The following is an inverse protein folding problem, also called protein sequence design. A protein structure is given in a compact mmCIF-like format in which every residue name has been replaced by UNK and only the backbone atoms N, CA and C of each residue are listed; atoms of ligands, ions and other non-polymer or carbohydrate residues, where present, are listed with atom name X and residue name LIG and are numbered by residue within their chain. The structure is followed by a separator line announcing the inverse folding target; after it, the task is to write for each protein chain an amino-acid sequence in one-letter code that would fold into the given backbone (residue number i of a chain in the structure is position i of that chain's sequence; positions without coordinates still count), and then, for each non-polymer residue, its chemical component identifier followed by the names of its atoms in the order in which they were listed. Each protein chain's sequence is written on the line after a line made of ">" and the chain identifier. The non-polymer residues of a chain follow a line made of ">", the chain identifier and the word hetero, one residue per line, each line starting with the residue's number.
data_IF_859787645670
#
_entry.id   IF_859787645670
#
_cell.length_a   1.000
_cell.length_b   1.000
_cell.length_c   1.000
_cell.angle_alpha   90.00
_cell.angle_beta   90.00
_cell.angle_gamma   90.00
#
_symmetry.space_group_name_H-M   'P 1'
#
loop_
_entity.id
_entity.type
_entity.pdbx_description
1 polymer ?
#
# COMPACT_ATOMS: atom_id res chain seq x y z
N UNK A 1 -4.56 -19.38 6.24
CA UNK A 1 -4.62 -18.32 5.09
C UNK A 1 -4.04 -16.97 6.12
N UNK A 2 -3.51 -15.98 5.25
CA UNK A 2 -3.06 -14.80 5.75
C UNK A 2 -4.32 -13.73 5.91
N UNK A 3 -4.65 -13.05 6.99
CA UNK A 3 -5.31 -12.38 7.19
C UNK A 3 -5.71 -11.45 6.13
N UNK A 4 -6.22 -10.31 5.88
CA UNK A 4 -6.51 -9.11 4.96
C UNK A 4 -6.25 -7.91 5.99
N UNK A 5 -6.59 -8.39 7.47
CA UNK A 5 -6.56 -7.35 8.22
C UNK A 5 -4.82 -7.71 9.05
N UNK A 6 -3.97 -8.42 8.44
CA UNK A 6 -2.24 -7.97 8.84
C UNK A 6 -2.13 -7.51 7.88
N UNK A 7 -2.33 -7.22 6.71
CA UNK A 7 -1.88 -6.43 5.65
C UNK A 7 -2.47 -5.00 5.63
N UNK A 8 -3.40 -4.69 6.77
CA UNK A 8 -3.96 -3.33 6.56
C UNK A 8 -3.59 -2.89 8.14
N UNK A 9 -2.92 -3.41 9.14
CA UNK A 9 -2.20 -3.55 10.21
C UNK A 9 -1.13 -2.83 10.06
N UNK A 10 -0.19 -3.69 8.85
CA UNK A 10 1.53 -2.73 8.53
C UNK A 10 0.93 -1.43 8.14
N UNK A 11 0.14 -1.54 6.90
CA UNK A 11 0.11 0.04 6.28
C UNK A 11 -0.12 1.08 7.59
N UNK A 12 -1.32 0.75 8.34
CA UNK A 12 -1.33 1.88 9.15
C UNK A 12 -0.26 2.21 10.28
N UNK A 13 1.00 1.01 10.49
CA UNK A 13 1.84 1.47 11.16
C UNK A 13 3.07 1.77 10.09
N UNK A 14 3.07 1.22 9.03
CA UNK A 14 3.76 2.17 7.82
C UNK A 14 3.78 3.68 7.77
N UNK A 15 1.99 4.41 8.11
CA UNK A 15 1.89 5.76 8.05
C UNK A 15 2.25 6.55 8.98
N UNK A 16 2.11 5.43 10.47
CA UNK A 16 2.76 6.00 11.62
C UNK A 16 3.73 6.25 11.17
N UNK A 17 4.85 5.55 10.62
CA UNK A 17 6.30 5.96 10.85
C UNK A 17 6.59 7.09 9.93
N UNK A 18 5.63 6.91 8.86
CA UNK A 18 5.64 8.30 8.05
C UNK A 18 5.58 9.16 8.83
N UNK A 19 4.55 9.67 9.44
CA UNK A 19 4.18 11.01 10.57
C UNK A 19 5.45 10.95 11.47
N UNK A 20 5.42 9.82 11.99
CA UNK A 20 6.95 10.38 13.08
C UNK A 20 7.69 10.53 12.42
N UNK A 21 8.28 10.56 11.36
CA UNK A 21 9.73 10.95 10.42
C UNK A 21 9.39 12.29 9.89
N UNK A 22 8.28 12.39 9.98
CA UNK A 22 8.21 14.15 9.46
C UNK A 22 8.55 15.17 10.68
N UNK A 23 7.36 14.71 11.78
CA UNK A 23 7.23 14.98 12.96
C UNK A 23 8.63 15.46 13.63
N UNK A 24 9.76 14.60 13.43
CA UNK A 24 11.09 14.14 14.13
C UNK A 24 11.97 15.26 12.80
N UNK A 25 11.76 15.55 11.83
CA UNK A 25 12.09 16.34 11.08
C UNK A 25 13.74 15.17 10.39
N UNK A 26 13.19 14.24 10.24
CA UNK A 26 14.30 13.01 9.37
C UNK A 26 13.49 12.30 8.57
N UNK A 27 14.82 11.76 7.41
CA UNK A 27 13.89 10.90 6.30
C UNK A 27 13.63 9.97 6.80
N UNK A 28 12.82 9.62 5.91
CA UNK A 28 12.05 8.50 6.45
C UNK A 28 12.75 7.16 5.61
N UNK A 29 12.84 5.67 5.96
CA UNK A 29 13.14 4.69 5.32
C UNK A 29 12.39 4.26 4.78
N UNK A 30 12.26 4.07 3.52
CA UNK A 30 11.14 3.91 2.88
C UNK A 30 11.25 2.37 2.07
N UNK A 31 10.37 1.54 1.89
CA UNK A 31 10.42 0.30 1.19
C UNK A 31 10.01 0.54 -0.23
N UNK A 32 10.54 -0.75 -1.14
CA UNK A 32 9.77 -0.82 -2.54
C UNK A 32 8.49 -1.66 -2.41
N UNK A 33 7.71 -1.28 -3.52
CA UNK A 33 6.33 -2.17 -3.53
C UNK A 33 6.11 -3.51 -2.98
N UNK A 34 7.30 -3.73 -3.54
CA UNK A 34 7.58 -5.68 -3.66
C UNK A 34 7.99 -6.42 -2.38
N UNK A 35 8.95 -5.33 -1.11
CA UNK A 35 9.46 -5.35 0.30
C UNK A 35 8.31 -5.65 1.25
N UNK A 36 7.59 -5.38 1.37
CA UNK A 36 6.31 -5.15 2.02
C UNK A 36 5.52 -6.49 2.37
N UNK A 37 5.03 -7.01 3.48
CA UNK A 37 4.17 -7.95 3.54
C UNK A 37 3.35 -8.40 2.37
N UNK A 38 2.52 -7.28 2.34
CA UNK A 38 1.55 -7.33 1.25
C UNK A 38 2.01 -7.78 -0.23
N UNK A 39 3.11 -6.88 -0.19
CA UNK A 39 3.58 -6.97 -1.74
C UNK A 39 4.33 -8.42 -1.98
N UNK A 40 4.80 -8.39 -0.65
CA UNK A 40 5.48 -10.16 -1.21
C UNK A 40 4.49 -10.68 -1.24
N UNK A 41 3.42 -11.11 -0.55
CA UNK A 41 1.98 -11.64 -0.59
C UNK A 41 1.69 -11.39 -2.03
N UNK A 42 1.66 -10.25 -3.12
CA UNK A 42 0.90 -9.93 -4.21
C UNK A 42 1.45 -10.76 -5.42
N UNK A 43 3.20 -10.40 -5.30
CA UNK A 43 3.86 -10.42 -6.31
C UNK A 43 3.97 -12.13 -6.32
N UNK A 44 3.97 -12.77 -5.26
CA UNK A 44 4.05 -13.92 -5.35
C UNK A 44 3.26 -15.35 -5.42
N UNK A 45 1.69 -14.82 -4.75
CA UNK A 45 0.93 -15.80 -4.65
C UNK A 45 -0.69 -15.12 -5.57
N UNK A 46 -0.66 -13.93 -5.58
CA UNK A 46 -1.61 -13.40 -6.09
C UNK A 46 -1.77 -13.19 -7.46
N UNK A 47 -0.23 -12.52 -8.04
CA UNK A 47 -0.02 -11.71 -9.48
C UNK A 47 -0.34 -12.54 -10.80
N UNK A 48 0.80 -14.13 -10.17
CA UNK A 48 1.13 -14.64 -10.91
C UNK A 48 -0.36 -16.09 -11.10
N UNK A 49 -0.94 -16.20 -10.20
CA UNK A 49 -2.34 -16.39 -10.52
C UNK A 49 -3.52 -15.74 -11.01
N UNK A 50 -3.40 -14.67 -11.33
CA UNK A 50 -4.44 -13.46 -11.46
C UNK A 50 -5.82 -14.11 -12.52
N UNK A 51 -4.77 -14.90 -13.94
CA UNK A 51 -5.73 -15.45 -14.43
C UNK A 51 -7.07 -17.03 -13.84
N UNK A 52 -6.84 -17.00 -13.07
CA UNK A 52 -7.47 -18.11 -11.86
C UNK A 52 -8.98 -16.99 -11.32
N UNK A 53 -8.93 -15.75 -11.52
CA UNK A 53 -9.95 -15.22 -10.33
C UNK A 53 -11.53 -14.38 -12.29
N UNK A 54 -12.21 -14.29 -11.28
CA UNK A 54 -13.36 -13.78 -11.90
C UNK A 54 -12.63 -11.89 -12.77
N UNK A 55 -13.46 -11.71 -13.37
CA UNK A 55 -13.16 -10.64 -14.34
C UNK A 55 -12.91 -9.64 -13.51
N UNK A 56 -14.31 -9.32 -12.27
CA UNK A 56 -14.56 -8.51 -11.41
C UNK A 56 -12.97 -8.42 -10.63
N UNK A 57 -12.82 -9.59 -10.10
CA UNK A 57 -11.57 -9.65 -9.01
C UNK A 57 -10.66 -9.28 -9.91
N UNK A 58 -9.89 -9.81 -10.85
CA UNK A 58 -9.18 -9.20 -11.91
C UNK A 58 -8.65 -7.63 -11.94
N UNK A 59 -10.04 -6.88 -12.59
CA UNK A 59 -10.00 -5.64 -12.24
C UNK A 59 -9.39 -4.72 -10.76
N UNK A 60 -10.24 -5.66 -9.64
CA UNK A 60 -9.99 -5.27 -8.74
C UNK A 60 -8.31 -5.10 -8.05
N UNK A 61 -7.90 -6.25 -8.27
CA UNK A 61 -6.44 -7.04 -7.99
C UNK A 61 -5.63 -5.96 -8.92
N UNK A 62 -5.72 -5.34 -10.12
CA UNK A 62 -4.84 -4.64 -10.63
C UNK A 62 -4.90 -3.50 -10.11
N UNK A 63 -6.34 -2.50 -9.81
CA UNK A 63 -6.27 -1.72 -9.48
C UNK A 63 -5.75 -1.34 -8.00
N UNK A 64 -5.55 -2.90 -7.27
CA UNK A 64 -5.24 -2.81 -6.07
C UNK A 64 -3.60 -2.38 -6.30
N UNK A 65 -2.56 -2.87 -7.36
CA UNK A 65 -1.19 -3.22 -7.63
C UNK A 65 -0.99 -1.49 -8.00
N UNK A 66 -1.81 -0.94 -8.48
CA UNK A 66 -1.63 0.59 -8.91
C UNK A 66 -1.23 1.39 -7.90
N UNK A 67 -2.74 1.29 -7.01
CA UNK A 67 -2.69 2.39 -5.81
C UNK A 67 -1.54 2.24 -4.50
N UNK A 68 -1.27 0.44 -4.67
CA UNK A 68 -0.15 -0.07 -3.45
C UNK A 68 1.15 0.69 -3.85
N UNK A 69 1.55 0.76 -5.63
CA UNK A 69 2.99 1.17 -6.37
C UNK A 69 2.80 2.97 -5.55
N UNK A 70 1.51 3.60 -6.09
CA UNK A 70 1.72 5.07 -5.86
C UNK A 70 1.99 5.23 -4.52
N UNK A 71 1.33 4.42 -3.68
CA UNK A 71 1.62 4.80 -2.21
C UNK A 71 3.43 4.70 -1.50
N UNK A 72 3.91 3.48 -2.43
CA UNK A 72 5.36 3.65 -2.25
C UNK A 72 5.85 4.90 -2.34
N UNK A 73 5.67 4.82 -3.95
CA UNK A 73 6.51 6.00 -4.24
C UNK A 73 6.24 7.59 -3.67
N UNK A 74 4.41 7.47 -3.66
CA UNK A 74 4.72 8.61 -2.36
C UNK A 74 5.56 8.84 -1.16
N UNK A 75 5.82 7.63 -0.59
CA UNK A 75 6.22 7.77 0.74
C UNK A 75 8.05 7.57 0.41
N UNK A 76 8.60 7.91 -0.71
CA UNK A 76 10.04 8.08 -1.05
C UNK A 76 10.49 9.61 -1.45
N UNK A 77 9.73 10.33 -1.14
CA UNK A 77 9.47 11.68 -1.29
C UNK A 77 9.15 12.38 0.05
N UNK A 78 9.69 11.53 1.40
CA UNK A 78 9.34 12.30 2.83
C UNK A 78 10.91 12.34 3.17
N UNK A 79 11.47 13.14 3.01
CA UNK A 79 12.60 13.85 3.45
C UNK A 79 12.51 15.21 3.67
N UNK A 80 13.22 16.05 4.48
CA UNK A 80 13.22 17.60 5.12
C UNK A 80 13.26 18.25 3.70
N UNK A 81 14.10 18.05 2.80
CA UNK A 81 14.54 18.55 1.54
C UNK A 81 13.88 18.54 0.43
N UNK A 82 12.94 17.65 0.87
CA UNK A 82 11.85 17.62 -0.32
C UNK A 82 10.57 18.68 -0.60
N UNK A 83 10.65 19.54 -1.50
CA UNK A 83 9.61 20.66 -1.34
C UNK A 83 8.28 20.07 -1.39
N UNK A 84 8.29 18.42 -1.98
CA UNK A 84 6.95 18.10 -2.33
C UNK A 84 6.48 17.51 -0.95
N UNK A 85 7.37 17.37 0.39
CA UNK A 85 7.26 16.63 1.15
C UNK A 85 5.72 16.23 1.74
N UNK A 86 4.83 17.67 1.67
CA UNK A 86 3.47 17.65 2.83
C UNK A 86 2.53 17.12 1.49
N UNK A 87 2.90 17.21 0.08
CA UNK A 87 1.71 16.88 -0.70
C UNK A 87 1.96 15.25 -0.69
N UNK A 88 3.14 14.59 -0.83
CA UNK A 88 3.69 13.13 -0.98
C UNK A 88 3.34 12.27 0.15
N UNK A 89 3.05 13.20 1.87
CA UNK A 89 2.41 13.19 3.07
C UNK A 89 1.06 12.54 2.72
N UNK A 90 0.18 13.48 2.04
CA UNK A 90 -1.44 13.20 1.70
C UNK A 90 -1.40 12.37 1.03
N UNK A 91 -1.07 12.05 0.06
CA UNK A 91 -0.73 10.93 -0.75
C UNK A 91 -0.61 9.63 -0.42
N UNK A 92 0.43 9.49 0.07
CA UNK A 92 0.78 8.56 1.08
C UNK A 92 -0.71 7.85 1.91
N UNK A 93 -1.22 8.86 2.43
CA UNK A 93 -2.34 8.64 3.41
C UNK A 93 -3.66 7.97 2.45
N UNK A 94 -3.58 8.82 1.52
CA UNK A 94 -4.82 8.84 0.78
C UNK A 94 -4.70 7.09 -0.43
N UNK A 95 -3.72 7.12 -0.60
CA UNK A 95 -3.35 5.66 -1.29
C UNK A 95 -3.52 4.62 -0.14
N UNK A 96 -2.49 4.62 1.16
CA UNK A 96 -3.05 3.31 1.89
C UNK A 96 -4.45 3.52 2.40
N UNK A 97 -5.43 4.49 2.63
CA UNK A 97 -6.44 4.49 2.62
C UNK A 97 -7.10 3.50 1.92
N UNK A 98 -7.06 3.79 0.37
CA UNK A 98 -7.79 3.39 -0.79
C UNK A 98 -7.33 1.31 -0.78
N UNK A 99 -5.73 1.71 -0.65
CA UNK A 99 -5.84 0.47 -0.63
C UNK A 99 -6.42 -0.71 0.54
N UNK A 100 -6.68 0.04 1.99
CA UNK A 100 -7.17 -0.85 3.16
C UNK A 100 -8.81 -0.90 2.78
N UNK A 101 -9.29 0.16 1.93
CA UNK A 101 -10.64 0.19 1.56
C UNK A 101 -11.14 -1.41 0.82
N UNK A 102 -9.80 -0.82 -0.28
CA UNK A 102 -9.95 -1.97 -1.63
C UNK A 102 -10.04 -3.90 -1.01
N UNK A 103 -8.86 -4.20 -0.01
CA UNK A 103 -8.68 -5.08 0.65
C UNK A 103 -9.95 -5.74 1.74
N UNK A 104 -10.54 -4.68 1.75
CA UNK A 104 -12.13 -5.00 2.33
C UNK A 104 -13.18 -5.43 1.89
N UNK A 105 -12.81 -4.66 0.43
CA UNK A 105 -14.08 -5.15 -0.47
C UNK A 105 -13.83 -6.06 -1.05
N UNK A 106 -12.23 -6.68 -1.44
CA UNK A 106 -12.00 -8.02 -1.56
C UNK A 106 -12.18 -9.18 -0.69
N UNK A 107 -12.13 -9.09 0.63
CA UNK A 107 -12.64 -9.85 1.55
C UNK A 107 -14.17 -10.28 1.47
N UNK A 108 -14.82 -9.06 1.52
CA UNK A 108 -16.36 -9.21 1.57
C UNK A 108 -16.67 -9.41 0.03
N UNK A 109 -16.38 -9.95 -1.02
CA UNK A 109 -16.53 -10.46 -2.02
C UNK A 109 -16.23 -11.97 -2.11
N UNK A 110 -17.19 -12.60 -1.12
CA UNK A 110 -17.41 -14.00 -1.59
C UNK A 110 -17.64 -14.52 -2.51
N UNK A 111 -17.31 -15.83 -3.23
CA UNK A 111 -17.65 -15.89 -4.77
C UNK A 111 -18.42 -17.16 -4.64
#
# INVERSE_FOLDING_TARGET
>A
MANFSDYMIQHILYIKSVEKSIKHNTVFTHKKPTECAFGKMFYHDIKPNIDRYSEAKRSLIEEMEKIHTKFHESAQHIHPEDPNMEQSQQDAWYYSSRLINMLDKLEKMKD
#
